data_IF_455718081592
#
_entry.id   IF_455718081592
#
_cell.length_a   1.000
_cell.length_b   1.000
_cell.length_c   1.000
_cell.angle_alpha   90.00
_cell.angle_beta   90.00
_cell.angle_gamma   90.00
#
_symmetry.space_group_name_H-M   'P 1'
#
loop_
_entity.id
_entity.type
_entity.pdbx_description
1 polymer ?
#
# COMPACT_ATOMS: atom_id res chain seq x y z
N UNK A 1 14.58 6.79 10.12
CA UNK A 1 14.86 5.79 8.63
C UNK A 1 13.63 6.68 8.03
N UNK A 2 13.48 6.30 7.05
CA UNK A 2 12.38 6.42 5.45
C UNK A 2 12.76 5.34 4.61
N UNK A 3 11.40 4.47 4.67
CA UNK A 3 11.78 3.58 3.23
C UNK A 3 10.21 3.76 2.50
N UNK A 4 10.60 3.57 1.06
CA UNK A 4 9.57 3.69 0.07
C UNK A 4 9.47 2.15 -0.38
N UNK A 5 7.73 1.65 -0.61
CA UNK A 5 7.77 0.26 -1.39
C UNK A 5 7.01 0.84 -2.81
N UNK A 6 6.77 0.29 -3.77
CA UNK A 6 6.06 0.80 -5.35
C UNK A 6 5.62 -0.46 -5.55
N UNK A 7 4.17 -0.88 -6.08
CA UNK A 7 3.61 -1.97 -6.97
C UNK A 7 3.49 -1.03 -8.04
N UNK A 8 3.51 -1.61 -9.45
CA UNK A 8 2.60 -1.59 -10.18
C UNK A 8 1.71 -2.85 -11.07
N UNK A 9 0.42 -2.57 -11.08
CA UNK A 9 -0.57 -3.87 -11.33
C UNK A 9 -1.45 -3.15 -12.66
N UNK A 10 -1.90 -4.17 -13.30
CA UNK A 10 -3.48 -3.40 -14.19
C UNK A 10 -4.43 -4.01 -12.66
N UNK A 11 -5.33 -2.84 -12.51
CA UNK A 11 -6.57 -2.68 -11.78
C UNK A 11 -5.85 -2.84 -10.03
N UNK A 12 -6.98 -2.83 -9.32
CA UNK A 12 -6.94 -3.50 -7.80
C UNK A 12 -7.95 -4.65 -7.68
N UNK A 13 -7.27 -5.70 -7.00
CA UNK A 13 -7.27 -6.86 -6.44
C UNK A 13 -7.97 -7.00 -5.23
N UNK A 14 -9.39 -7.01 -5.46
CA UNK A 14 -9.65 -6.65 -4.08
C UNK A 14 -10.04 -8.04 -3.80
N UNK A 15 -10.16 -8.34 -2.55
CA UNK A 15 -10.84 -9.70 -1.70
C UNK A 15 -10.00 -10.57 -0.86
N UNK A 16 -8.56 -10.03 -0.93
CA UNK A 16 -7.64 -10.90 -0.34
C UNK A 16 -5.94 -10.44 0.09
N UNK A 17 -5.90 -10.62 1.49
CA UNK A 17 -4.83 -9.73 2.06
C UNK A 17 -3.68 -9.96 1.36
N UNK A 18 -3.07 -8.80 1.18
CA UNK A 18 -1.86 -9.34 0.42
C UNK A 18 -0.36 -8.53 1.41
N UNK A 19 0.91 -8.65 1.23
CA UNK A 19 2.23 -8.20 1.96
C UNK A 19 3.11 -7.89 1.57
N UNK A 20 3.98 -7.30 2.18
CA UNK A 20 5.58 -7.09 1.71
C UNK A 20 6.60 -7.22 2.85
N UNK A 21 7.90 -7.16 2.37
CA UNK A 21 8.60 -7.00 3.93
C UNK A 21 9.41 -5.69 3.67
N UNK A 22 9.55 -4.67 4.28
CA UNK A 22 10.62 -3.85 4.07
C UNK A 22 11.85 -4.22 4.15
N UNK A 23 12.78 -3.27 2.92
CA UNK A 23 14.18 -3.85 3.01
C UNK A 23 15.29 -3.87 3.96
N UNK A 24 15.12 -3.12 5.00
CA UNK A 24 15.61 -2.97 6.66
C UNK A 24 14.69 -3.14 7.39
N UNK A 25 14.79 -4.03 8.54
CA UNK A 25 13.38 -4.21 9.79
C UNK A 25 13.96 -2.79 10.29
N UNK A 26 12.67 -2.17 11.10
CA UNK A 26 12.58 -0.97 11.79
C UNK A 26 13.07 -1.68 13.44
N UNK A 27 13.10 -0.52 14.32
CA UNK A 27 13.31 -1.03 15.35
C UNK A 27 12.01 -1.46 16.04
N UNK A 28 10.68 -0.48 15.98
CA UNK A 28 9.51 -0.74 16.21
C UNK A 28 8.56 -0.60 14.98
N UNK A 29 7.13 -0.75 14.71
CA UNK A 29 6.24 -0.58 13.83
C UNK A 29 5.94 0.64 13.09
N UNK A 30 6.61 1.14 12.12
CA UNK A 30 6.87 2.44 11.67
C UNK A 30 5.50 2.51 11.50
N UNK A 31 5.57 3.90 11.27
CA UNK A 31 4.29 4.97 10.82
C UNK A 31 4.25 4.90 9.55
N UNK A 32 2.86 4.38 8.72
CA UNK A 32 3.22 3.93 7.70
C UNK A 32 1.79 4.53 6.36
N UNK A 33 2.37 5.31 5.56
CA UNK A 33 0.85 5.82 4.52
C UNK A 33 1.10 5.25 3.27
N UNK A 34 0.00 5.13 2.14
CA UNK A 34 -0.34 4.65 1.27
C UNK A 34 -1.01 5.55 0.52
N UNK A 35 -0.62 5.45 -0.91
CA UNK A 35 -1.26 6.55 -1.77
C UNK A 35 -1.60 5.57 -3.14
N UNK A 36 -2.21 5.38 -3.26
CA UNK A 36 -3.25 4.92 -4.88
C UNK A 36 -2.86 5.98 -5.98
N UNK A 37 -2.56 5.76 -7.13
CA UNK A 37 -2.78 6.76 -8.05
C UNK A 37 -3.10 5.20 -9.41
N UNK A 38 -4.08 5.87 -10.33
CA UNK A 38 -4.78 5.06 -11.34
C UNK A 38 -4.59 6.27 -12.67
N UNK A 39 -4.77 5.57 -14.41
CA UNK A 39 -4.99 5.69 -14.89
C UNK A 39 -6.35 6.64 -15.78
N UNK A 40 -7.37 6.30 -15.15
CA UNK A 40 -8.59 6.46 -15.19
C UNK A 40 -9.07 8.04 -15.20
N UNK A 41 -9.02 8.73 -16.23
CA UNK A 41 -10.08 10.33 -16.04
C UNK A 41 -11.25 10.13 -15.77
N UNK A 42 -11.98 9.34 -14.37
CA UNK A 42 -13.65 9.47 -13.96
C UNK A 42 -13.11 9.52 -12.67
N UNK A 43 -14.50 9.77 -12.41
CA UNK A 43 -15.18 9.98 -10.71
C UNK A 43 -14.46 8.51 -10.50
N UNK A 44 -13.87 8.08 -9.31
CA UNK A 44 -13.52 6.65 -8.49
C UNK A 44 -12.58 7.07 -7.57
N UNK A 45 -12.73 5.97 -6.31
CA UNK A 45 -12.76 5.77 -5.01
C UNK A 45 -11.75 4.40 -5.30
N UNK A 46 -10.77 4.41 -4.92
CA UNK A 46 -9.62 3.14 -4.74
C UNK A 46 -8.21 3.91 -4.00
N UNK A 47 -8.20 2.96 -2.62
CA UNK A 47 -7.00 2.72 -1.87
C UNK A 47 -6.73 1.53 -1.55
N UNK A 48 -5.77 1.82 -0.53
CA UNK A 48 -4.78 0.36 0.19
C UNK A 48 -5.42 0.71 2.01
N UNK A 49 -5.91 -0.02 2.64
CA UNK A 49 -6.13 -0.35 4.14
C UNK A 49 -4.59 -1.12 4.83
N UNK A 50 -4.16 -0.38 5.25
CA UNK A 50 -2.79 -0.95 6.09
C UNK A 50 -3.73 -1.73 7.06
N UNK A 51 -3.10 -2.52 7.54
CA UNK A 51 -3.76 -3.78 8.43
C UNK A 51 -2.87 -3.26 9.85
N UNK A 52 -3.45 -3.22 11.08
CA UNK A 52 -2.67 -2.76 12.36
C UNK A 52 -2.14 -4.37 13.21
N UNK A 53 -1.99 -5.50 11.98
CA UNK A 53 -1.06 -6.77 12.29
C UNK A 53 0.45 -6.33 11.67
N UNK A 54 0.58 -5.59 10.96
CA UNK A 54 1.50 -4.61 10.49
C UNK A 54 2.75 -4.66 11.26
N UNK A 55 4.03 -4.94 11.12
CA UNK A 55 4.73 -5.28 12.05
C UNK A 55 6.30 -4.04 11.82
N UNK A 56 7.41 -3.82 12.71
CA UNK A 56 8.29 -3.33 12.24
C UNK A 56 9.61 -4.21 10.84
N UNK A 57 9.32 -5.23 10.30
CA UNK A 57 9.74 -5.81 8.99
C UNK A 57 8.67 -6.04 7.99
N UNK A 58 7.07 -6.11 8.32
CA UNK A 58 6.16 -6.66 7.19
C UNK A 58 5.13 -5.51 7.02
N UNK A 59 4.73 -5.00 6.13
CA UNK A 59 3.65 -4.84 6.17
C UNK A 59 2.08 -5.22 5.54
N UNK A 60 1.36 -5.24 5.99
CA UNK A 60 0.10 -5.96 5.57
C UNK A 60 -0.83 -5.12 5.16
N UNK A 61 -1.50 -5.83 4.13
CA UNK A 61 -2.39 -4.59 3.35
C UNK A 61 -3.47 -4.88 2.53
N UNK A 62 -4.81 -4.62 2.30
CA UNK A 62 -5.74 -4.81 1.38
C UNK A 62 -6.20 -3.58 0.65
N UNK A 63 -5.71 -3.78 -0.46
CA UNK A 63 -6.43 -3.08 -1.88
C UNK A 63 -8.04 -2.91 -1.91
N UNK A 64 -8.78 -1.82 -1.59
CA UNK A 64 -9.93 -1.58 -2.35
C UNK A 64 -10.51 -1.00 -3.56
N UNK A 65 -11.05 -0.64 -3.77
CA UNK A 65 -12.10 0.06 -4.95
C UNK A 65 -13.60 0.39 -4.35
N UNK A 66 -14.39 1.32 -4.54
CA UNK A 66 -15.78 1.22 -4.60
C UNK A 66 -16.46 1.81 -5.86
N UNK A 67 -16.69 1.32 -6.57
CA UNK A 67 -17.89 1.35 -7.89
C UNK A 67 -17.17 0.49 -9.02
N UNK A 68 -16.78 -1.21 -8.58
CA UNK A 68 -16.73 -1.68 -9.31
C UNK A 68 -16.13 -1.55 -10.88
N UNK A 69 -14.87 -0.78 -10.53
CA UNK A 69 -14.99 -0.32 -12.18
C UNK A 69 -13.16 -0.53 -12.46
N UNK A 70 -12.58 -1.27 -13.56
CA UNK A 70 -11.13 -1.67 -13.92
C UNK A 70 -10.24 0.01 -13.72
N UNK A 71 -9.62 0.32 -12.48
CA UNK A 71 -8.65 1.53 -12.44
C UNK A 71 -7.66 1.10 -13.43
N UNK A 72 -7.41 0.55 -14.37
CA UNK A 72 -6.31 0.97 -15.25
C UNK A 72 -4.89 0.50 -14.86
N UNK A 73 -4.06 0.88 -15.30
CA UNK A 73 -2.76 1.61 -14.64
C UNK A 73 -2.85 1.62 -13.57
N UNK A 74 -2.53 1.00 -12.34
CA UNK A 74 -2.51 1.78 -10.74
C UNK A 74 -1.00 1.23 -10.26
N UNK A 75 -0.35 2.45 -9.84
CA UNK A 75 0.36 2.72 -8.93
C UNK A 75 0.13 2.55 -7.35
N UNK A 76 0.63 1.90 -6.38
CA UNK A 76 0.17 2.13 -5.40
C UNK A 76 1.58 2.17 -4.62
N UNK A 77 1.77 3.14 -3.69
CA UNK A 77 3.10 4.00 -3.11
C UNK A 77 2.69 3.78 -1.69
N UNK A 78 4.08 3.06 -0.92
CA UNK A 78 4.02 2.65 0.89
C UNK A 78 4.94 4.00 0.80
N UNK A 79 5.00 5.00 2.25
CA UNK A 79 6.14 5.35 2.52
C UNK A 79 5.89 4.84 3.91
N UNK A 80 7.32 4.91 4.70
CA UNK A 80 7.38 4.19 5.97
C UNK A 80 7.76 5.12 7.00
N UNK A 81 7.63 5.81 7.64
CA UNK A 81 9.10 6.79 8.87
C UNK A 81 9.21 5.88 9.89
N UNK A 82 10.24 5.31 10.40
CA UNK A 82 10.36 5.05 11.49
C UNK A 82 11.36 5.15 12.15
N UNK A 83 11.55 4.80 13.54
CA UNK A 83 13.31 4.63 14.00
C UNK A 83 14.09 3.49 13.50
N UNK A 84 15.59 3.73 13.85
CA UNK A 84 16.33 2.74 13.20
C UNK A 84 17.61 2.93 14.18
N UNK A 85 18.48 2.07 14.42
CA UNK A 85 19.43 2.14 15.29
C UNK A 85 20.73 2.10 14.79
#
# INVERSE_FOLDING_TARGET
>A
MIQTYTIRQNDLYEWFEKSFNWAIAFVDTPLIFSKVTTSIGGSHDADVNILTKSNNATCYYHEYEHGGSNQGNVRIQFLAIGRWK
#
